data_IF_618700871482
#
_entry.id   IF_618700871482
#
_cell.length_a   1.000
_cell.length_b   1.000
_cell.length_c   1.000
_cell.angle_alpha   90.00
_cell.angle_beta   90.00
_cell.angle_gamma   90.00
#
_symmetry.space_group_name_H-M   'P 1'
#
loop_
_entity.id
_entity.type
_entity.pdbx_description
1 polymer ?
#
# COMPACT_ATOMS: atom_id res chain seq x y z
N UNK A 1 17.26 -13.12 3.91
CA UNK A 1 16.26 -12.28 4.33
C UNK A 1 15.87 -11.21 3.89
N UNK A 2 14.98 -11.34 2.80
CA UNK A 2 14.17 -10.32 1.71
C UNK A 2 13.26 -9.98 1.70
N UNK A 3 12.82 -9.09 2.06
CA UNK A 3 10.82 -8.82 1.12
C UNK A 3 10.84 -8.49 0.23
N UNK A 4 10.20 -8.99 -1.05
CA UNK A 4 9.83 -8.72 -2.04
C UNK A 4 8.73 -7.24 -1.90
N UNK A 5 9.50 -5.63 -2.23
CA UNK A 5 8.85 -4.66 -2.16
C UNK A 5 8.13 -3.87 -3.45
N UNK A 6 6.75 -4.20 -3.31
CA UNK A 6 6.19 -3.06 -4.59
C UNK A 6 5.42 -1.82 -3.73
N UNK A 7 5.92 -0.78 -4.65
CA UNK A 7 5.27 0.46 -4.25
C UNK A 7 4.57 1.02 -5.36
N UNK A 8 3.39 1.64 -4.94
CA UNK A 8 2.21 1.73 -5.70
C UNK A 8 1.97 3.36 -5.15
N UNK A 9 2.30 4.51 -5.98
CA UNK A 9 1.77 5.70 -5.71
C UNK A 9 0.95 6.48 -6.95
N UNK A 10 -0.19 6.53 -6.81
CA UNK A 10 -0.77 7.23 -7.96
C UNK A 10 -0.03 8.96 -8.72
N UNK A 11 0.25 9.76 -7.48
CA UNK A 11 0.80 10.61 -7.88
C UNK A 11 2.42 11.25 -8.06
N UNK A 12 3.20 9.79 -7.88
CA UNK A 12 4.86 9.91 -7.82
C UNK A 12 5.19 9.84 -9.58
N UNK A 13 5.78 10.51 -9.72
CA UNK A 13 6.20 10.53 -11.52
C UNK A 13 7.54 8.80 -11.33
N UNK A 14 7.09 7.67 -11.71
CA UNK A 14 8.14 6.54 -12.07
C UNK A 14 9.34 6.86 -12.10
N UNK A 15 9.89 8.01 -13.18
CA UNK A 15 10.86 8.43 -13.63
C UNK A 15 11.73 9.27 -12.52
N UNK A 16 11.41 10.25 -11.72
CA UNK A 16 11.90 10.70 -10.38
C UNK A 16 12.18 9.51 -9.21
N UNK A 17 11.15 8.67 -9.46
CA UNK A 17 11.33 7.65 -8.37
C UNK A 17 12.38 6.84 -8.37
N UNK A 18 12.49 6.29 -9.05
CA UNK A 18 13.81 5.58 -10.00
C UNK A 18 15.02 6.37 -9.82
N UNK A 19 15.17 7.34 -10.58
CA UNK A 19 16.17 8.28 -10.79
C UNK A 19 16.82 8.62 -8.82
N UNK A 20 15.77 8.87 -7.87
CA UNK A 20 16.24 9.58 -6.85
C UNK A 20 16.04 8.43 -5.83
N UNK A 21 15.49 7.26 -5.85
CA UNK A 21 15.87 6.14 -5.11
C UNK A 21 15.70 4.76 -5.17
N UNK A 22 16.16 4.63 -7.02
CA UNK A 22 16.22 3.55 -7.39
C UNK A 22 14.72 2.50 -7.52
N UNK A 23 13.61 2.85 -7.18
CA UNK A 23 12.61 2.08 -7.36
C UNK A 23 12.01 2.53 -8.24
N UNK A 24 11.38 1.37 -9.31
CA UNK A 24 9.97 1.31 -10.00
C UNK A 24 8.46 1.06 -9.31
N UNK A 25 7.63 2.14 -9.12
CA UNK A 25 6.69 2.15 -8.67
C UNK A 25 5.45 1.54 -9.51
N UNK A 26 4.78 0.03 -9.16
CA UNK A 26 3.75 0.13 -10.07
C UNK A 26 2.52 0.73 -9.85
N UNK A 27 1.82 1.02 -11.37
CA UNK A 27 0.93 1.47 -11.69
C UNK A 27 -0.31 1.34 -11.16
N UNK A 28 -0.57 -0.34 -11.38
CA UNK A 28 -1.31 -0.74 -10.30
C UNK A 28 -1.20 -2.00 -9.53
N UNK A 29 -1.20 -2.43 -8.21
CA UNK A 29 -0.91 -2.99 -7.66
C UNK A 29 -2.08 -4.77 -7.81
N UNK A 30 -1.54 -5.87 -8.19
CA UNK A 30 -1.92 -7.19 -8.25
C UNK A 30 -2.67 -7.36 -7.39
N UNK A 31 -3.90 -7.78 -7.08
CA UNK A 31 -5.17 -8.52 -6.11
C UNK A 31 -4.46 -9.37 -5.29
N UNK A 32 -4.87 -9.73 -4.47
CA UNK A 32 -3.96 -11.14 -3.36
C UNK A 32 -2.96 -11.64 -3.44
N UNK A 33 -2.06 -10.62 -3.91
CA UNK A 33 -0.51 -11.08 -3.57
C UNK A 33 -0.04 -11.19 -2.60
N UNK A 34 0.17 -10.28 -2.08
CA UNK A 34 0.72 -9.54 -0.79
C UNK A 34 0.27 -9.97 0.43
N UNK A 35 1.52 -10.59 0.97
CA UNK A 35 1.37 -10.86 2.64
C UNK A 35 1.12 -9.41 3.59
N UNK A 36 1.41 -8.70 3.25
CA UNK A 36 1.63 -7.41 3.86
C UNK A 36 1.08 -6.46 2.90
N UNK A 37 0.25 -5.24 3.43
CA UNK A 37 -0.05 -4.21 2.95
C UNK A 37 0.13 -2.99 4.12
N UNK A 38 0.81 -2.05 3.77
CA UNK A 38 0.95 -0.55 3.81
C UNK A 38 0.85 0.41 3.54
N UNK A 39 -0.47 0.92 4.21
CA UNK A 39 -0.79 2.71 3.82
C UNK A 39 0.24 3.47 4.33
N UNK A 40 1.40 4.09 3.21
CA UNK A 40 2.04 5.13 3.90
C UNK A 40 1.94 6.28 4.29
N UNK A 41 0.80 6.83 3.11
CA UNK A 41 0.65 8.24 2.58
C UNK A 41 -1.01 8.22 2.74
N UNK A 42 -1.54 9.37 2.87
CA UNK A 42 -2.80 9.99 3.47
C UNK A 42 -3.26 10.27 1.87
N UNK A 43 -2.97 9.84 0.96
CA UNK A 43 -3.68 10.25 -0.43
C UNK A 43 -5.27 9.58 -0.43
N UNK A 44 -6.32 10.86 -1.04
CA UNK A 44 -7.77 10.44 -1.08
C UNK A 44 -7.96 9.20 -1.83
N UNK A 45 -7.99 8.68 -2.51
CA UNK A 45 -7.21 7.61 -3.48
C UNK A 45 -7.29 6.40 -2.28
N UNK A 46 -6.45 6.01 -1.26
CA UNK A 46 -6.64 5.31 -0.46
C UNK A 46 -7.60 5.14 0.51
N UNK A 47 -8.24 6.71 0.80
CA UNK A 47 -8.96 6.83 1.82
C UNK A 47 -10.32 6.21 0.87
N UNK A 48 -10.73 6.75 -0.15
CA UNK A 48 -11.65 6.45 -1.29
C UNK A 48 -11.95 4.91 -1.09
N UNK A 49 -10.73 4.41 -1.53
CA UNK A 49 -10.65 2.97 -1.68
C UNK A 49 -10.89 1.87 -0.75
N UNK A 50 -10.76 2.57 0.65
CA UNK A 50 -11.28 2.06 1.91
C UNK A 50 -10.67 1.01 2.23
N UNK A 51 -10.95 0.19 3.38
CA UNK A 51 -10.00 -0.89 4.39
C UNK A 51 -10.27 -2.16 3.19
N UNK A 52 -11.35 -2.53 3.15
CA UNK A 52 -11.24 -3.48 1.95
C UNK A 52 -11.15 -3.52 0.63
N UNK A 53 -11.11 -2.44 0.18
CA UNK A 53 -9.93 -2.16 -1.46
C UNK A 53 -8.48 -2.59 -1.00
N UNK A 54 -8.10 -1.99 0.26
CA UNK A 54 -6.83 -2.09 0.53
C UNK A 54 -6.44 -3.85 0.78
N UNK A 55 -7.77 -4.23 2.00
CA UNK A 55 -7.09 -5.82 2.06
C UNK A 55 -7.18 -6.80 0.55
N UNK A 56 -7.99 -6.04 -0.07
CA UNK A 56 -7.95 -7.08 -1.86
C UNK A 56 -6.70 -6.72 -2.29
N UNK A 57 -5.75 -6.41 -1.99
CA UNK A 57 -4.60 -6.41 -2.58
C UNK A 57 -3.91 -7.48 -1.61
N UNK A 58 -4.16 -8.12 -0.62
CA UNK A 58 -3.56 -9.09 0.11
C UNK A 58 -4.28 -10.12 0.10
N UNK A 59 -3.67 -11.41 0.00
CA UNK A 59 -3.77 -12.75 0.52
C UNK A 59 -5.07 -12.80 1.24
N UNK A 60 -5.76 -14.15 1.86
CA UNK A 60 -6.86 -14.10 3.14
C UNK A 60 -6.03 -13.71 4.39
N UNK A 61 -4.79 -14.02 4.51
CA UNK A 61 -3.95 -13.90 6.00
C UNK A 61 -3.15 -12.43 5.97
N UNK A 62 -3.36 -11.74 4.96
CA UNK A 62 -2.42 -10.08 4.64
C UNK A 62 -2.93 -9.73 6.40
N UNK A 63 -1.52 -8.56 6.75
CA UNK A 63 -1.74 -7.74 7.42
C UNK A 63 -1.96 -6.69 6.83
N UNK A 64 -2.60 -5.86 7.20
CA UNK A 64 -2.86 -4.45 6.91
C UNK A 64 -2.44 -3.22 8.31
N UNK A 65 -1.20 -2.42 7.68
CA UNK A 65 -0.53 -1.23 8.77
C UNK A 65 -0.84 0.06 8.15
N UNK A 66 -2.04 0.91 9.03
CA UNK A 66 -2.01 2.33 8.62
C UNK A 66 -1.06 3.54 9.18
N UNK A 67 -0.47 3.63 8.63
CA UNK A 67 0.54 4.79 9.35
C UNK A 67 -0.29 6.32 9.38
N UNK A 68 -1.03 6.64 8.55
CA UNK A 68 -1.54 7.80 8.26
C UNK A 68 -3.39 7.65 8.55
N UNK A 69 -3.47 6.81 9.45
CA UNK A 69 -5.10 6.90 10.13
C UNK A 69 -5.80 7.09 9.21
N UNK A 70 -5.76 6.43 8.14
CA UNK A 70 -6.70 6.65 6.46
C UNK A 70 -7.85 5.61 7.02
N UNK A 71 -7.72 4.83 7.71
CA UNK A 71 -8.88 3.57 7.35
C UNK A 71 -9.35 3.31 8.94
N UNK A 72 -10.26 2.87 9.04
CA UNK A 72 -11.07 2.67 10.31
C UNK A 72 -10.12 1.75 11.48
N UNK A 73 -10.41 2.05 12.50
CA UNK A 73 -9.28 1.23 13.68
C UNK A 73 -9.50 0.05 13.41
N UNK A 74 -11.14 -0.13 13.57
CA UNK A 74 -11.01 -1.37 13.98
C UNK A 74 -10.73 -2.63 12.26
N UNK A 75 -10.45 -2.40 11.36
CA UNK A 75 -9.81 -2.52 10.07
C UNK A 75 -8.81 -2.99 9.57
N UNK A 76 -7.99 -2.76 10.49
CA UNK A 76 -6.23 -2.73 10.23
C UNK A 76 -6.08 -3.35 11.21
N UNK A 77 -4.74 -4.14 11.09
CA UNK A 77 -3.89 -5.42 12.05
C UNK A 77 -2.72 -4.50 12.79
N UNK A 78 -2.47 -3.23 12.28
CA UNK A 78 -1.66 -2.33 12.99
C UNK A 78 -1.07 -1.12 12.85
N UNK A 79 -1.03 0.28 13.63
CA UNK A 79 -1.29 1.62 12.75
C UNK A 79 -0.16 2.56 13.94
N UNK A 80 0.31 3.10 13.74
CA UNK A 80 1.52 3.80 14.25
C UNK A 80 1.04 5.90 14.13
#
# INVERSE_FOLDING_TARGET
YNAQVDVHDPWVNAAEAEHEYGLVPLAEPPTGAYDAVIVAVGHKQFVALGADGVRAYGKPECVVYDVKYVLPREAVDGRL
#
